data_IF_089845971279
#
_entry.id   IF_089845971279
#
_cell.length_a   1.000
_cell.length_b   1.000
_cell.length_c   1.000
_cell.angle_alpha   90.00
_cell.angle_beta   90.00
_cell.angle_gamma   90.00
#
_symmetry.space_group_name_H-M   'P 1'
#
loop_
_entity.id
_entity.type
_entity.pdbx_description
1 polymer ?
#
# COMPACT_ATOMS: atom_id res chain seq x y z
N UNK A 1 -15.86 16.91 -49.77
CA UNK A 1 -16.91 16.34 -48.59
C UNK A 1 -15.54 16.64 -47.44
N UNK A 2 -15.86 17.73 -46.79
CA UNK A 2 -14.95 17.74 -45.35
C UNK A 2 -15.78 17.17 -44.02
N UNK A 3 -14.91 15.74 -43.63
CA UNK A 3 -15.52 14.71 -42.87
C UNK A 3 -15.28 15.34 -41.43
N UNK A 4 -15.76 16.02 -40.83
CA UNK A 4 -15.28 17.15 -39.68
C UNK A 4 -15.65 15.81 -38.43
N UNK A 5 -14.75 14.79 -37.92
CA UNK A 5 -15.14 14.15 -37.08
C UNK A 5 -15.19 15.23 -35.64
N UNK A 6 -16.20 15.54 -34.89
CA UNK A 6 -16.17 15.65 -33.90
C UNK A 6 -15.66 15.31 -32.69
N UNK A 7 -14.51 15.30 -32.09
CA UNK A 7 -13.77 14.41 -31.15
C UNK A 7 -14.86 14.87 -29.91
N UNK A 8 -15.14 13.53 -29.27
CA UNK A 8 -15.85 13.18 -28.57
C UNK A 8 -15.06 13.79 -27.45
N UNK A 9 -15.36 14.48 -26.39
CA UNK A 9 -14.76 15.31 -25.51
C UNK A 9 -14.83 14.08 -24.51
N UNK A 10 -13.57 12.74 -24.08
CA UNK A 10 -13.38 11.90 -23.51
C UNK A 10 -13.26 12.57 -22.22
N UNK A 11 -14.17 11.76 -21.57
CA UNK A 11 -14.39 12.59 -20.17
C UNK A 11 -13.01 11.29 -19.54
N UNK A 12 -12.21 12.37 -19.46
CA UNK A 12 -10.84 11.76 -18.41
C UNK A 12 -11.27 11.44 -17.00
N UNK A 13 -11.36 10.53 -16.22
CA UNK A 13 -11.74 10.03 -15.01
C UNK A 13 -10.40 9.94 -14.64
N UNK A 14 -9.89 10.40 -13.12
CA UNK A 14 -9.01 9.89 -12.19
C UNK A 14 -9.49 8.84 -11.48
N UNK A 15 -8.32 8.43 -11.40
CA UNK A 15 -8.45 7.18 -10.35
C UNK A 15 -6.64 6.74 -9.52
N UNK A 16 -7.27 5.56 -8.69
CA UNK A 16 -5.99 4.56 -7.90
C UNK A 16 -5.45 3.61 -8.40
N UNK A 17 -5.13 2.86 -8.92
CA UNK A 17 -4.53 1.64 -9.12
C UNK A 17 -4.60 1.09 -7.92
N UNK A 18 -5.21 -0.30 -7.45
CA UNK A 18 -5.74 -1.07 -5.72
C UNK A 18 -5.37 -2.25 -6.45
N UNK A 19 -4.80 -2.79 -7.90
CA UNK A 19 -4.32 -4.03 -7.82
C UNK A 19 -4.02 -4.25 -9.36
N UNK A 20 -3.22 -5.32 -9.91
CA UNK A 20 -2.70 -5.55 -10.75
C UNK A 20 -2.82 -7.18 -11.30
N UNK A 21 -3.70 -7.84 -12.36
CA UNK A 21 -3.47 -9.14 -12.68
C UNK A 21 -3.13 -8.95 -14.30
N UNK A 22 -1.81 -9.92 -14.23
CA UNK A 22 -1.15 -9.59 -15.53
C UNK A 22 -1.31 -8.60 -16.12
N UNK A 23 -2.04 -8.17 -17.18
CA UNK A 23 -1.74 -6.82 -17.83
C UNK A 23 -3.00 -6.26 -17.57
N UNK A 24 -3.92 -6.11 -16.31
CA UNK A 24 -4.62 -5.34 -16.59
C UNK A 24 -4.73 -4.91 -14.80
N UNK A 25 -5.16 -3.88 -15.05
CA UNK A 25 -5.33 -2.72 -13.41
C UNK A 25 -6.60 -2.50 -12.74
N UNK A 26 -6.39 -2.96 -11.64
CA UNK A 26 -7.90 -2.64 -10.94
C UNK A 26 -7.74 -1.22 -10.78
N UNK A 27 -8.41 -0.73 -11.20
CA UNK A 27 -8.50 1.20 -10.74
C UNK A 27 -9.44 1.57 -9.85
N UNK A 28 -9.60 2.11 -8.71
CA UNK A 28 -11.01 2.57 -7.76
C UNK A 28 -10.73 4.24 -8.39
N UNK A 29 -11.94 4.55 -8.42
CA UNK A 29 -12.37 6.18 -8.74
C UNK A 29 -13.45 6.21 -7.62
N UNK A 30 -13.69 7.90 -7.80
CA UNK A 30 -15.18 8.10 -6.90
C UNK A 30 -16.31 7.88 -7.04
N UNK A 31 -16.36 6.99 -8.40
CA UNK A 31 -17.84 6.45 -8.61
C UNK A 31 -17.84 4.81 -8.10
N UNK A 32 -16.83 4.05 -8.80
CA UNK A 32 -16.78 2.61 -9.18
C UNK A 32 -15.58 2.12 -9.46
N UNK A 33 -15.29 0.87 -9.85
CA UNK A 33 -13.86 0.36 -9.83
C UNK A 33 -13.84 -0.56 -11.65
N UNK A 34 -12.67 0.19 -12.14
CA UNK A 34 -12.63 -0.31 -13.66
C UNK A 34 -11.88 -1.21 -13.50
N UNK A 35 -11.77 -2.13 -14.63
CA UNK A 35 -10.53 -2.66 -15.32
C UNK A 35 -10.03 -2.41 -16.40
N UNK A 36 -8.56 -1.71 -16.20
CA UNK A 36 -8.14 -1.22 -17.48
C UNK A 36 -6.75 -1.43 -18.15
N UNK A 37 -6.36 -1.52 -19.34
CA UNK A 37 -5.56 -1.24 -19.66
C UNK A 37 -4.51 -0.71 -19.77
N UNK A 38 -3.08 -0.92 -20.01
CA UNK A 38 -1.88 0.34 -20.07
C UNK A 38 -1.61 0.66 -21.32
N UNK A 39 -2.21 1.45 -21.88
CA UNK A 39 -1.27 2.22 -23.57
C UNK A 39 0.13 1.31 -23.80
N UNK A 40 0.33 1.19 -25.16
CA UNK A 40 1.39 0.78 -25.70
C UNK A 40 2.59 2.03 -25.48
N UNK A 41 2.33 3.50 -25.30
CA UNK A 41 3.10 4.46 -25.00
C UNK A 41 3.67 3.75 -23.87
N UNK A 42 3.31 3.19 -23.04
CA UNK A 42 3.84 2.74 -21.84
C UNK A 42 5.13 1.77 -21.36
N UNK A 43 5.03 1.18 -22.28
CA UNK A 43 6.06 0.29 -23.19
C UNK A 43 6.90 0.79 -23.66
N UNK A 44 6.84 2.19 -24.46
CA UNK A 44 8.08 2.41 -25.19
C UNK A 44 9.06 3.71 -23.95
N UNK A 45 8.43 4.08 -22.68
CA UNK A 45 8.84 4.98 -21.60
C UNK A 45 9.51 4.11 -20.45
N UNK A 46 9.56 2.59 -20.57
CA UNK A 46 10.08 1.82 -19.38
C UNK A 46 9.22 2.04 -18.13
N UNK A 47 8.11 3.21 -18.07
CA UNK A 47 7.45 3.46 -17.04
C UNK A 47 6.14 2.20 -16.82
N UNK A 48 5.95 1.26 -16.09
CA UNK A 48 5.08 0.45 -15.51
C UNK A 48 4.42 0.86 -14.71
N UNK A 49 3.00 1.27 -15.08
CA UNK A 49 1.96 1.31 -13.92
C UNK A 49 2.08 0.54 -12.38
N UNK A 50 2.30 0.54 -11.47
CA UNK A 50 2.44 0.10 -9.86
C UNK A 50 1.22 0.25 -9.70
N UNK A 51 0.80 -0.74 -8.81
CA UNK A 51 -0.48 -0.22 -7.49
C UNK A 51 -0.06 1.00 -6.81
N UNK A 52 -0.86 1.36 -6.25
CA UNK A 52 -0.75 2.97 -5.86
C UNK A 52 -1.00 4.18 -6.74
N UNK A 53 -0.33 4.12 -7.89
CA UNK A 53 -0.39 4.89 -8.90
C UNK A 53 -1.57 5.85 -9.27
N UNK A 54 -1.72 7.06 -8.87
CA UNK A 54 -2.86 7.74 -9.51
C UNK A 54 -2.75 7.76 -11.11
N UNK A 55 -3.51 8.02 -11.92
CA UNK A 55 -3.86 7.28 -12.98
C UNK A 55 -4.93 8.70 -13.84
N UNK A 56 -4.85 9.31 -14.61
CA UNK A 56 -6.04 9.51 -15.95
C UNK A 56 -6.53 8.21 -16.47
N UNK A 57 -7.50 8.18 -16.64
CA UNK A 57 -7.77 6.86 -17.14
C UNK A 57 -9.58 7.40 -18.44
N UNK A 58 -9.57 6.52 -19.37
CA UNK A 58 -10.01 6.66 -20.59
C UNK A 58 -11.03 5.53 -20.57
N UNK A 59 -12.50 5.88 -19.97
CA UNK A 59 -13.55 4.97 -20.10
C UNK A 59 -13.75 4.12 -21.89
N UNK A 60 -13.87 2.72 -21.98
CA UNK A 60 -13.88 2.73 -23.28
C UNK A 60 -14.97 1.85 -23.48
N UNK A 61 -15.50 0.96 -21.95
CA UNK A 61 -16.96 0.76 -22.23
C UNK A 61 -17.78 0.46 -20.71
N UNK A 62 -18.79 1.32 -20.87
CA UNK A 62 -19.00 1.67 -19.28
C UNK A 62 -20.02 0.72 -18.76
N UNK A 63 -20.52 -0.01 -19.73
CA UNK A 63 -21.57 -1.62 -18.78
C UNK A 63 -20.70 -2.55 -18.36
N UNK A 64 -19.42 -2.87 -19.25
CA UNK A 64 -18.02 -3.55 -18.62
C UNK A 64 -17.45 -2.85 -17.80
N UNK A 65 -17.50 -1.88 -17.44
CA UNK A 65 -16.51 -1.34 -16.56
C UNK A 65 -15.28 -1.39 -16.88
N UNK A 66 -14.68 -1.04 -18.88
CA UNK A 66 -13.52 -1.31 -19.26
C UNK A 66 -12.89 0.01 -19.22
N UNK A 67 -11.78 0.35 -19.12
CA UNK A 67 -10.85 1.65 -19.42
C UNK A 67 -9.52 1.38 -20.10
N UNK A 68 -9.27 2.07 -20.80
CA UNK A 68 -7.79 2.55 -20.79
C UNK A 68 -7.02 3.49 -20.19
N UNK A 69 -5.69 3.62 -19.26
CA UNK A 69 -4.80 4.51 -18.94
C UNK A 69 -4.23 5.10 -19.56
N UNK A 70 -4.66 6.19 -19.77
CA UNK A 70 -3.75 7.11 -20.26
C UNK A 70 -2.70 7.80 -19.72
N UNK A 71 -2.57 8.33 -18.75
CA UNK A 71 -1.14 9.04 -17.91
C UNK A 71 -1.53 8.65 -16.46
N UNK A 72 0.04 7.93 -16.25
CA UNK A 72 0.09 8.30 -15.17
C UNK A 72 0.80 9.32 -14.29
N UNK A 73 0.26 10.00 -13.45
CA UNK A 73 0.83 10.94 -12.25
C UNK A 73 2.24 10.83 -11.80
N UNK A 74 2.72 12.06 -11.61
CA UNK A 74 4.26 12.30 -10.71
C UNK A 74 3.92 11.08 -9.54
N UNK A 75 4.83 9.97 -9.58
CA UNK A 75 5.23 9.35 -8.13
C UNK A 75 5.75 9.75 -7.16
N UNK A 76 5.04 10.03 -5.79
CA UNK A 76 5.77 10.64 -4.50
C UNK A 76 6.97 9.66 -4.27
N UNK A 77 7.09 8.44 -3.77
CA UNK A 77 7.89 7.35 -3.80
C UNK A 77 7.50 6.31 -4.77
N UNK A 78 8.01 5.07 -5.12
CA UNK A 78 8.28 3.69 -5.18
C UNK A 78 9.09 3.40 -4.13
N UNK A 79 8.62 1.65 -3.98
CA UNK A 79 9.44 0.48 -3.77
C UNK A 79 9.68 -0.48 -4.62
N UNK A 80 10.99 -1.45 -4.84
CA UNK A 80 10.85 -2.12 -5.65
C UNK A 80 10.28 -3.57 -5.53
N UNK A 81 10.48 -3.65 -3.94
CA UNK A 81 9.94 -5.54 -3.76
C UNK A 81 9.37 -4.73 -2.34
N UNK A 82 7.99 -5.44 -2.27
CA UNK A 82 6.63 -5.28 -3.73
C UNK A 82 6.93 -3.49 -4.63
N UNK A 83 6.60 -4.07 -6.08
CA UNK A 83 6.02 -3.02 -6.62
C UNK A 83 5.17 -2.32 -6.61
N UNK A 84 5.48 -1.09 -5.69
CA UNK A 84 4.18 -0.05 -5.08
C UNK A 84 4.29 1.10 -5.00
N UNK A 85 3.87 2.13 -5.51
CA UNK A 85 4.19 3.85 -5.36
C UNK A 85 3.08 4.19 -4.17
N UNK A 86 3.67 5.47 -3.83
CA UNK A 86 2.84 6.44 -3.85
C UNK A 86 2.43 6.17 -2.27
N UNK A 87 3.46 5.30 -1.40
CA UNK A 87 3.04 5.18 -0.07
C UNK A 87 3.62 6.01 1.04
N UNK A 88 2.41 6.08 2.14
CA UNK A 88 3.06 7.35 3.52
C UNK A 88 3.57 6.61 4.35
N UNK A 89 3.13 5.24 4.72
CA UNK A 89 4.23 4.66 5.80
C UNK A 89 4.36 3.27 5.31
N UNK A 90 5.46 2.37 6.06
CA UNK A 90 5.26 1.33 6.42
C UNK A 90 5.42 0.54 7.31
N UNK A 91 4.35 -0.46 7.63
CA UNK A 91 3.63 -1.04 8.76
C UNK A 91 4.67 -2.05 9.31
N UNK A 92 5.43 -2.28 10.09
CA UNK A 92 6.19 -3.57 9.79
C UNK A 92 5.70 -4.15 11.34
N UNK A 93 5.08 -5.56 11.02
CA UNK A 93 4.43 -6.28 12.50
C UNK A 93 5.36 -7.37 12.34
N UNK A 94 5.86 -7.48 14.05
CA UNK A 94 6.26 -8.74 14.75
C UNK A 94 5.47 -9.17 16.16
N UNK A 95 5.77 -10.32 16.04
CA UNK A 95 4.99 -10.90 17.45
C UNK A 95 6.03 -11.04 18.32
N UNK A 96 5.30 -11.36 19.97
CA UNK A 96 6.47 -11.74 21.06
C UNK A 96 6.72 -13.00 20.95
N UNK A 97 5.68 -13.93 20.19
CA UNK A 97 5.72 -15.39 20.11
C UNK A 97 4.98 -15.95 19.00
N UNK A 98 5.86 -16.91 18.55
CA UNK A 98 5.49 -17.92 16.99
C UNK A 98 4.88 -16.87 16.44
N UNK A 99 5.85 -16.31 15.62
CA UNK A 99 7.37 -16.50 15.72
C UNK A 99 7.91 -15.88 16.79
N UNK A 100 8.90 -15.91 17.34
CA UNK A 100 9.86 -15.23 18.10
C UNK A 100 10.25 -14.01 17.29
N UNK A 101 10.12 -12.84 18.12
CA UNK A 101 10.48 -11.70 17.26
C UNK A 101 11.87 -11.85 16.63
N UNK A 102 12.40 -11.77 15.70
CA UNK A 102 13.41 -11.07 14.63
C UNK A 102 14.21 -9.81 15.00
N UNK A 103 14.66 -8.92 16.15
CA UNK A 103 14.70 -7.53 16.07
C UNK A 103 16.16 -7.58 14.77
N UNK A 104 17.20 -8.23 14.86
CA UNK A 104 17.82 -7.78 13.67
C UNK A 104 17.34 -7.27 12.28
N UNK A 105 16.86 -8.20 11.80
CA UNK A 105 15.51 -7.75 10.59
C UNK A 105 15.23 -6.82 10.68
N UNK A 106 14.21 -6.41 11.59
CA UNK A 106 13.64 -5.53 12.07
C UNK A 106 14.20 -4.00 12.12
N UNK A 107 15.51 -4.49 12.41
CA UNK A 107 16.18 -3.18 12.34
C UNK A 107 17.30 -2.57 11.10
N UNK A 108 17.29 -3.76 10.45
CA UNK A 108 17.50 -3.62 8.68
C UNK A 108 16.55 -2.99 8.13
N UNK A 109 14.82 -3.63 8.51
CA UNK A 109 13.65 -2.82 7.65
C UNK A 109 13.76 -1.67 8.05
N UNK A 110 13.58 -1.48 9.03
CA UNK A 110 13.82 0.44 9.57
C UNK A 110 15.01 1.71 8.86
N UNK A 111 15.98 0.57 9.12
CA UNK A 111 16.85 1.57 8.36
C UNK A 111 16.90 1.59 6.63
N UNK A 112 16.83 1.02 5.95
CA UNK A 112 15.85 0.76 4.61
C UNK A 112 15.04 1.84 4.79
N UNK A 113 13.90 1.97 5.46
CA UNK A 113 12.57 2.87 5.46
C UNK A 113 13.07 4.37 5.54
N UNK A 114 13.91 4.61 6.41
CA UNK A 114 15.01 5.96 6.67
C UNK A 114 15.56 6.19 5.90
N UNK A 115 16.33 5.38 4.72
CA UNK A 115 17.01 5.28 3.42
C UNK A 115 16.13 5.89 2.41
N UNK A 116 14.80 5.34 2.48
CA UNK A 116 13.79 6.00 1.18
C UNK A 116 12.63 6.86 2.12
N UNK A 117 12.59 7.15 2.68
CA UNK A 117 12.29 8.41 3.62
C UNK A 117 10.75 8.09 3.35
N UNK A 118 10.43 6.99 4.22
CA UNK A 118 9.15 6.76 4.01
C UNK A 118 8.66 6.19 5.76
N UNK A 119 7.77 6.64 6.66
CA UNK A 119 7.88 6.54 8.01
C UNK A 119 7.12 5.10 8.21
N UNK A 120 8.34 4.68 9.00
CA UNK A 120 8.00 3.60 9.61
C UNK A 120 7.33 3.35 10.94
N UNK A 121 6.28 2.00 11.33
CA UNK A 121 5.32 2.14 12.24
C UNK A 121 5.49 0.76 12.60
N UNK A 122 5.82 0.31 13.96
CA UNK A 122 6.08 -0.67 14.32
C UNK A 122 4.97 -1.95 15.37
N UNK A 123 4.43 -2.68 14.83
CA UNK A 123 3.30 -3.20 15.28
C UNK A 123 4.08 -4.52 16.22
N UNK A 124 3.82 -4.37 17.52
CA UNK A 124 4.13 -5.67 18.41
C UNK A 124 2.82 -6.02 18.95
N UNK A 125 2.62 -7.32 17.87
CA UNK A 125 1.64 -8.26 17.96
C UNK A 125 1.54 -9.72 18.97
N UNK A 126 0.39 -10.13 19.10
CA UNK A 126 -0.11 -11.58 20.19
C UNK A 126 0.96 -11.04 21.76
N UNK A 127 0.32 -9.36 22.37
CA UNK A 127 0.84 -9.04 23.56
C UNK A 127 0.49 -10.03 24.23
N UNK A 128 -0.96 -10.57 24.65
CA UNK A 128 -1.71 -11.59 25.08
C UNK A 128 -0.53 -12.65 25.52
N UNK A 129 -0.24 -13.46 24.63
CA UNK A 129 1.21 -14.42 24.99
C UNK A 129 2.30 -14.29 25.62
N UNK A 130 2.79 -13.03 25.79
CA UNK A 130 4.07 -12.67 26.53
C UNK A 130 4.41 -11.48 26.86
N UNK A 131 4.71 -10.85 28.04
CA UNK A 131 5.15 -9.49 28.20
C UNK A 131 6.38 -9.15 27.41
N UNK A 132 6.91 -9.55 26.65
CA UNK A 132 8.03 -9.14 26.26
C UNK A 132 8.15 -8.18 25.18
N UNK A 133 7.03 -7.42 25.40
CA UNK A 133 6.26 -6.52 23.86
C UNK A 133 6.62 -5.39 24.89
N UNK A 134 6.70 -5.19 26.23
CA UNK A 134 7.46 -3.75 26.78
C UNK A 134 8.22 -3.61 26.60
N UNK A 135 9.05 -4.53 26.82
CA UNK A 135 10.82 -4.49 26.67
C UNK A 135 11.01 -3.89 25.36
N UNK A 136 10.47 -4.56 24.16
CA UNK A 136 10.23 -3.91 22.40
C UNK A 136 9.72 -2.91 22.37
N UNK A 137 8.62 -2.66 23.21
CA UNK A 137 8.19 -1.18 23.08
C UNK A 137 9.32 -0.25 23.41
N UNK A 138 9.59 -0.23 24.56
CA UNK A 138 10.25 0.99 25.51
C UNK A 138 11.42 0.78 24.67
N UNK A 139 11.97 0.38 24.03
CA UNK A 139 13.50 0.31 22.72
C UNK A 139 13.32 0.81 22.01
N UNK A 140 12.53 0.67 21.05
CA UNK A 140 11.94 1.38 19.96
C UNK A 140 11.24 2.47 19.70
N UNK A 141 10.74 2.95 21.40
CA UNK A 141 10.08 4.47 21.65
C UNK A 141 11.08 5.28 21.71
N UNK A 142 12.24 4.81 22.44
CA UNK A 142 12.88 5.37 22.87
C UNK A 142 13.95 5.89 21.83
N UNK A 143 14.12 5.06 20.71
CA UNK A 143 14.74 5.67 19.78
C UNK A 143 13.83 6.73 18.67
N UNK A 144 12.67 6.64 18.80
CA UNK A 144 11.93 7.56 18.57
C UNK A 144 11.06 6.98 17.50
N UNK A 145 10.84 5.32 17.00
CA UNK A 145 9.98 5.05 16.33
C UNK A 145 8.77 4.94 17.15
N UNK A 146 7.29 4.82 16.13
CA UNK A 146 5.90 4.82 16.66
C UNK A 146 5.70 2.92 16.94
N UNK A 147 5.44 2.61 18.01
CA UNK A 147 5.16 1.71 18.25
C UNK A 147 3.89 1.42 19.15
N UNK A 148 3.07 0.42 18.46
CA UNK A 148 1.85 0.25 18.20
C UNK A 148 1.92 -1.22 19.27
N UNK A 149 1.21 -1.93 20.26
CA UNK A 149 1.17 -3.18 20.77
C UNK A 149 -0.26 -3.30 20.64
N UNK A 150 -0.26 -4.82 20.08
CA UNK A 150 -1.60 -5.35 19.51
C UNK A 150 -1.79 -6.75 20.33
N UNK A 151 -2.90 -7.25 20.11
CA UNK A 151 -3.96 -8.83 19.92
C UNK A 151 -4.84 -8.93 19.44
N UNK A 152 -4.37 -8.65 18.05
CA UNK A 152 -5.78 -8.95 17.45
C UNK A 152 -6.56 -10.24 17.60
N UNK A 153 -6.48 -11.24 18.71
CA UNK A 153 -7.46 -12.47 18.98
C UNK A 153 -8.01 -11.40 20.18
N UNK A 154 -7.48 -10.20 21.13
CA UNK A 154 -8.22 -9.99 21.83
C UNK A 154 -8.68 -8.33 21.83
N UNK A 155 -8.55 -8.25 20.61
CA UNK A 155 -9.40 -6.93 20.15
C UNK A 155 -8.39 -5.68 20.84
N UNK A 156 -6.96 -5.95 21.19
CA UNK A 156 -6.05 -4.63 22.11
C UNK A 156 -5.36 -3.87 21.09
N UNK A 157 -5.29 -2.91 21.17
CA UNK A 157 -4.68 -1.97 20.61
C UNK A 157 -5.41 -1.95 18.90
N UNK A 158 -6.45 -2.08 18.28
CA UNK A 158 -6.60 -2.17 17.32
C UNK A 158 -7.35 -0.93 16.60
N UNK A 159 -8.05 -0.15 17.32
CA UNK A 159 -8.32 0.97 17.35
C UNK A 159 -7.16 2.26 17.04
N UNK A 160 -6.38 2.09 18.02
CA UNK A 160 -5.32 2.80 17.98
C UNK A 160 -4.26 2.71 16.32
N UNK A 161 -4.39 1.53 15.89
CA UNK A 161 -3.76 1.03 14.71
C UNK A 161 -4.50 1.80 13.86
N UNK A 162 -6.17 1.72 13.68
CA UNK A 162 -7.21 2.28 12.81
C UNK A 162 -6.59 4.00 12.71
N UNK A 163 -6.88 4.59 13.85
CA UNK A 163 -6.64 5.67 13.47
C UNK A 163 -5.52 6.24 12.86
N UNK A 164 -4.30 5.55 13.06
CA UNK A 164 -3.02 5.67 12.50
C UNK A 164 -2.59 5.39 10.91
N UNK A 165 -3.89 4.13 10.96
CA UNK A 165 -3.84 3.91 9.30
C UNK A 165 -4.56 4.45 8.15
N UNK A 166 -5.66 5.66 9.24
CA UNK A 166 -7.20 6.55 8.28
C UNK A 166 -6.21 7.22 7.17
N UNK A 167 -6.43 7.58 6.16
CA UNK A 167 -5.99 8.80 5.17
C UNK A 167 -4.62 8.32 4.77
N UNK A 168 -3.92 7.38 4.98
CA UNK A 168 -2.90 7.10 4.40
C UNK A 168 -2.73 5.66 4.04
N UNK A 169 -1.80 5.71 2.77
CA UNK A 169 -1.60 4.51 2.05
C UNK A 169 -0.60 3.60 2.40
N UNK A 170 -0.69 2.64 3.19
CA UNK A 170 0.11 1.91 4.57
C UNK A 170 0.31 0.36 3.64
N UNK A 171 1.67 0.67 3.84
CA UNK A 171 2.20 -1.25 3.31
C UNK A 171 2.94 -1.97 4.46
N UNK A 172 2.09 -3.59 4.79
CA UNK A 172 2.25 -4.47 5.23
C UNK A 172 3.27 -5.20 5.20
N UNK A 173 4.75 -5.25 6.37
CA UNK A 173 5.44 -6.26 6.22
C UNK A 173 5.73 -6.84 7.40
N UNK A 174 5.92 -8.22 7.17
CA UNK A 174 6.82 -9.24 8.55
C UNK A 174 6.07 -10.40 8.37
N UNK A 175 7.25 -11.19 8.75
CA UNK A 175 7.21 -12.63 8.89
C UNK A 175 5.97 -13.48 8.44
N UNK A 176 6.12 -14.41 8.38
CA UNK A 176 4.74 -15.80 8.07
C UNK A 176 4.28 -16.02 9.28
N UNK A 177 2.82 -16.31 9.86
CA UNK A 177 2.25 -15.95 11.14
C UNK A 177 2.82 -14.74 11.90
N UNK A 178 3.19 -14.04 12.01
CA UNK A 178 3.05 -12.90 13.08
C UNK A 178 2.01 -12.29 13.28
N UNK A 179 0.87 -12.22 12.40
CA UNK A 179 -0.87 -11.73 12.11
C UNK A 179 -1.20 -11.34 11.31
N UNK A 180 -0.23 -10.83 10.18
CA UNK A 180 -0.32 -9.58 9.63
C UNK A 180 -2.37 -9.93 8.88
N UNK A 181 -2.77 -11.07 8.42
CA UNK A 181 -4.03 -11.11 7.81
C UNK A 181 -5.17 -10.82 9.41
N UNK A 182 -4.78 -11.60 10.56
CA UNK A 182 -6.06 -11.07 11.72
C UNK A 182 -5.78 -9.84 11.88
N UNK A 183 -4.91 -8.48 11.65
CA UNK A 183 -4.84 -7.44 12.12
C UNK A 183 -5.61 -6.56 11.01
N UNK A 184 -5.81 -6.98 9.66
CA UNK A 184 -5.86 -5.83 8.25
C UNK A 184 -7.35 -6.74 8.01
N UNK A 185 -7.84 -7.76 8.48
CA UNK A 185 -9.41 -8.45 8.31
C UNK A 185 -10.35 -7.88 9.88
#
# INVERSE_FOLDING_TARGET
MLYFRKKQERDNMEGIIIGNISNTYKIETTEKIYVAYARGKFKNRDIKPLVGDRVEIEVTDEEKNEAIIEEIKTRKNEIKRPKIANIDQIVFIISTKNPKPDLLMLDKQLAYSEKIKIEPIIIVNKCDLKDEYKTIKELYTKVGYKVIVTSAKQNIGIDELKQELQNKTSVFSGNSGVGKSSIIN
#
